data_IF_146069525023
#
_entry.id   IF_146069525023
#
_cell.length_a   1.000
_cell.length_b   1.000
_cell.length_c   1.000
_cell.angle_alpha   90.00
_cell.angle_beta   90.00
_cell.angle_gamma   90.00
#
_symmetry.space_group_name_H-M   'P 1'
#
loop_
_entity.id
_entity.type
_entity.pdbx_description
1 polymer ?
#
# COMPACT_ATOMS: atom_id res chain seq x y z
N UNK A 1 -5.71 -13.50 -26.43
CA UNK A 1 -6.27 -14.48 -25.95
C UNK A 1 -7.21 -13.92 -24.67
N UNK A 2 -8.59 -13.74 -24.62
CA UNK A 2 -8.82 -12.62 -23.82
C UNK A 2 -8.74 -13.47 -22.22
N UNK A 3 -8.07 -13.56 -21.68
CA UNK A 3 -7.71 -13.75 -20.08
C UNK A 3 -8.37 -13.63 -19.22
N UNK A 4 -9.66 -12.67 -19.23
CA UNK A 4 -10.62 -12.09 -18.59
C UNK A 4 -11.08 -13.83 -17.79
N UNK A 5 -11.04 -14.94 -18.57
CA UNK A 5 -12.04 -15.71 -17.36
C UNK A 5 -11.26 -16.39 -16.77
N UNK A 6 -9.72 -16.48 -16.77
CA UNK A 6 -8.70 -17.07 -15.83
C UNK A 6 -8.83 -16.12 -14.47
N UNK A 7 -8.68 -14.62 -14.72
CA UNK A 7 -8.27 -13.48 -13.90
C UNK A 7 -10.18 -14.31 -12.64
N UNK A 8 -10.82 -14.13 -13.64
CA UNK A 8 -12.07 -14.51 -12.93
C UNK A 8 -12.27 -15.88 -11.76
N UNK A 9 -11.74 -16.61 -12.34
CA UNK A 9 -11.53 -17.87 -11.93
C UNK A 9 -10.89 -17.60 -10.69
N UNK A 10 -9.65 -17.01 -10.81
CA UNK A 10 -8.52 -16.69 -9.77
C UNK A 10 -9.61 -16.16 -8.29
N UNK A 11 -10.09 -14.91 -9.04
CA UNK A 11 -10.96 -14.15 -8.00
C UNK A 11 -11.74 -15.08 -6.94
N UNK A 12 -12.35 -15.88 -8.10
CA UNK A 12 -13.31 -17.03 -7.42
C UNK A 12 -13.18 -17.90 -5.99
N UNK A 13 -11.65 -18.10 -6.49
CA UNK A 13 -10.96 -19.10 -5.78
C UNK A 13 -10.12 -18.58 -4.72
N UNK A 14 -9.60 -16.81 -4.67
CA UNK A 14 -9.59 -15.95 -3.73
C UNK A 14 -10.54 -15.87 -2.75
N UNK A 15 -12.06 -15.90 -3.30
CA UNK A 15 -12.87 -15.78 -2.33
C UNK A 15 -13.14 -17.21 -1.18
N UNK A 16 -13.21 -17.98 -1.99
CA UNK A 16 -13.11 -19.00 -1.34
C UNK A 16 -12.24 -19.27 -0.28
N UNK A 17 -10.68 -19.01 -0.51
CA UNK A 17 -10.26 -18.85 1.20
C UNK A 17 -10.43 -17.49 2.14
N UNK A 18 -10.95 -16.92 1.38
CA UNK A 18 -11.71 -15.75 1.96
C UNK A 18 -12.89 -16.31 3.38
N UNK A 19 -13.76 -17.44 2.45
CA UNK A 19 -14.50 -17.59 3.47
C UNK A 19 -14.11 -18.89 4.46
N UNK A 20 -13.11 -19.68 4.00
CA UNK A 20 -12.84 -20.81 4.66
C UNK A 20 -11.67 -20.08 5.86
N UNK A 21 -11.28 -19.44 5.40
CA UNK A 21 -10.23 -18.53 6.52
C UNK A 21 -11.15 -18.00 7.80
N UNK A 22 -12.26 -17.18 7.38
CA UNK A 22 -12.96 -16.33 8.55
C UNK A 22 -14.38 -17.48 8.95
N UNK A 23 -13.78 -18.58 8.42
CA UNK A 23 -15.34 -19.87 9.20
C UNK A 23 -13.54 -20.08 10.36
N UNK A 24 -12.60 -20.97 9.98
CA UNK A 24 -11.49 -21.18 10.85
C UNK A 24 -10.90 -19.45 11.88
N UNK A 25 -11.91 -18.26 12.09
CA UNK A 25 -11.55 -17.44 12.83
C UNK A 25 -9.81 -17.10 12.78
N UNK A 26 -9.51 -16.76 11.43
CA UNK A 26 -8.19 -16.33 10.64
C UNK A 26 -8.37 -15.07 9.90
N UNK A 27 -8.81 -14.23 10.90
CA UNK A 27 -9.85 -13.16 10.26
C UNK A 27 -9.03 -11.89 9.16
N UNK A 28 -7.29 -12.04 9.71
CA UNK A 28 -6.36 -11.49 8.64
C UNK A 28 -6.48 -11.99 7.62
N UNK A 29 -6.28 -13.21 7.27
CA UNK A 29 -6.27 -14.20 6.15
C UNK A 29 -7.70 -14.00 5.65
N UNK A 30 -8.88 -13.95 6.18
CA UNK A 30 -9.87 -13.59 5.49
C UNK A 30 -9.84 -12.16 4.65
N UNK A 31 -8.94 -10.97 5.44
CA UNK A 31 -9.64 -9.86 4.64
C UNK A 31 -8.48 -9.70 3.76
N UNK A 32 -7.20 -10.25 4.09
CA UNK A 32 -6.23 -9.91 2.47
C UNK A 32 -6.87 -11.14 1.39
N UNK A 33 -7.49 -11.84 1.39
CA UNK A 33 -7.96 -13.28 0.43
C UNK A 33 -9.49 -12.25 -0.39
N UNK A 34 -10.05 -11.47 0.53
CA UNK A 34 -11.16 -10.88 0.13
C UNK A 34 -10.15 -9.90 -0.89
N UNK A 35 -9.62 -8.86 0.01
CA UNK A 35 -9.49 -7.72 -1.15
C UNK A 35 -8.77 -8.00 -2.44
N UNK A 36 -7.62 -9.14 -2.04
CA UNK A 36 -7.47 -9.85 -3.63
C UNK A 36 -8.24 -10.29 -4.50
N UNK A 37 -9.57 -11.07 -4.00
CA UNK A 37 -10.35 -11.68 -4.62
C UNK A 37 -10.72 -9.90 -5.33
N UNK A 38 -11.53 -9.15 -4.99
CA UNK A 38 -11.92 -8.06 -5.50
C UNK A 38 -10.90 -7.41 -6.31
N UNK A 39 -9.88 -7.32 -6.22
CA UNK A 39 -8.66 -6.63 -7.19
C UNK A 39 -8.99 -7.67 -8.35
N UNK A 40 -8.47 -9.18 -8.10
CA UNK A 40 -8.11 -9.93 -9.44
C UNK A 40 -9.73 -10.18 -10.19
N UNK A 41 -10.95 -9.68 -9.95
CA UNK A 41 -12.68 -9.96 -10.24
C UNK A 41 -12.64 -8.25 -10.97
N UNK A 42 -11.96 -7.21 -10.86
CA UNK A 42 -12.27 -6.03 -11.41
C UNK A 42 -11.32 -6.10 -12.46
N UNK A 43 -9.88 -6.28 -12.10
CA UNK A 43 -9.00 -6.77 -12.99
C UNK A 43 -9.81 -7.43 -14.41
N UNK A 44 -10.15 -8.82 -14.03
CA UNK A 44 -10.94 -9.47 -15.05
C UNK A 44 -12.29 -8.63 -15.69
N UNK A 45 -12.47 -7.98 -15.26
CA UNK A 45 -13.58 -7.13 -16.06
C UNK A 45 -13.38 -5.59 -17.09
N UNK A 46 -11.98 -5.31 -16.65
CA UNK A 46 -10.97 -4.50 -17.39
C UNK A 46 -10.59 -5.09 -18.91
N UNK A 47 -10.14 -6.47 -18.43
CA UNK A 47 -10.00 -7.51 -19.72
C UNK A 47 -11.09 -7.39 -20.55
N UNK A 48 -12.31 -8.11 -19.90
CA UNK A 48 -13.39 -8.49 -20.88
C UNK A 48 -13.75 -7.02 -21.67
N UNK A 49 -13.64 -5.79 -21.23
CA UNK A 49 -14.00 -4.81 -21.57
C UNK A 49 -13.04 -3.89 -22.33
N UNK A 50 -11.81 -5.07 -22.91
CA UNK A 50 -10.73 -4.91 -24.10
C UNK A 50 -9.37 -3.62 -23.50
N UNK A 51 -9.87 -3.61 -21.46
CA UNK A 51 -8.74 -2.63 -21.26
C UNK A 51 -7.44 -3.20 -20.36
N UNK A 52 -6.63 -3.00 -20.05
CA UNK A 52 -5.74 -3.58 -19.21
C UNK A 52 -5.56 -2.12 -18.00
N UNK A 53 -5.48 -2.90 -16.79
CA UNK A 53 -5.68 -2.42 -15.10
C UNK A 53 -4.80 -2.02 -14.46
N UNK A 54 -3.86 -1.68 -14.09
CA UNK A 54 -2.79 -1.81 -12.80
C UNK A 54 -2.76 -1.34 -11.71
N UNK A 55 -2.25 -1.20 -11.05
CA UNK A 55 -2.13 -1.08 -9.44
C UNK A 55 -3.20 -2.35 -8.55
N UNK A 56 -3.38 -2.09 -7.29
CA UNK A 56 -3.86 -2.96 -6.12
C UNK A 56 -5.22 -2.30 -5.51
N UNK A 57 -5.64 -0.92 -5.45
CA UNK A 57 -6.69 -0.44 -5.25
C UNK A 57 -8.01 -0.55 -5.91
N UNK A 58 -8.87 -1.45 -5.18
CA UNK A 58 -10.02 -1.76 -5.67
C UNK A 58 -10.86 -0.71 -6.11
N UNK A 59 -10.70 0.02 -5.49
CA UNK A 59 -11.77 1.50 -5.52
C UNK A 59 -11.28 2.14 -6.50
N UNK A 60 -9.93 2.24 -6.91
CA UNK A 60 -9.33 2.90 -8.32
C UNK A 60 -9.92 1.82 -9.28
N UNK A 61 -9.81 0.70 -9.63
CA UNK A 61 -10.00 -0.30 -10.58
C UNK A 61 -11.42 0.22 -10.77
N UNK A 62 -12.37 0.08 -10.15
CA UNK A 62 -13.61 0.24 -10.04
C UNK A 62 -14.23 1.58 -10.93
N UNK A 63 -13.34 2.52 -10.56
CA UNK A 63 -13.38 4.23 -11.04
C UNK A 63 -13.07 4.21 -12.26
N UNK A 64 -11.95 3.37 -12.52
CA UNK A 64 -11.76 3.70 -14.48
C UNK A 64 -12.42 2.78 -15.32
N UNK A 65 -13.38 2.03 -15.01
CA UNK A 65 -14.22 1.14 -15.63
C UNK A 65 -14.93 1.76 -16.74
N UNK A 66 -15.22 1.31 -17.90
CA UNK A 66 -15.62 2.31 -19.31
C UNK A 66 -17.74 2.12 -18.93
N UNK A 67 -17.83 1.66 -17.67
CA UNK A 67 -19.41 1.24 -17.14
C UNK A 67 -19.76 2.02 -16.29
N UNK A 68 -21.14 2.25 -16.05
CA UNK A 68 -21.55 3.10 -14.45
C UNK A 68 -21.04 1.71 -13.48
N UNK A 69 -20.93 1.98 -12.64
CA UNK A 69 -20.59 1.44 -11.18
C UNK A 69 -21.11 1.55 -9.95
N UNK A 70 -22.42 1.33 -9.10
CA UNK A 70 -22.86 1.45 -7.94
C UNK A 70 -22.17 1.99 -7.49
N UNK A 71 -21.91 3.07 -6.65
CA UNK A 71 -22.05 3.93 -5.72
C UNK A 71 -21.15 2.85 -4.40
N UNK A 72 -21.98 1.71 -3.82
CA UNK A 72 -22.13 1.31 -2.57
C UNK A 72 -20.69 0.22 -2.86
N UNK A 73 -20.67 -0.23 -4.23
CA UNK A 73 -19.39 -0.86 -4.54
C UNK A 73 -18.06 -0.57 -4.26
N UNK A 74 -18.11 1.00 -4.64
CA UNK A 74 -16.74 1.77 -4.56
C UNK A 74 -16.77 1.97 -2.67
N UNK A 75 -17.80 2.34 -2.32
CA UNK A 75 -17.56 2.34 -0.61
C UNK A 75 -17.30 0.70 -0.01
N UNK A 76 -18.00 -0.05 -0.72
CA UNK A 76 -16.85 -1.57 -0.02
C UNK A 76 -15.39 -1.52 -0.43
N UNK A 77 -15.02 -1.00 -1.98
CA UNK A 77 -13.46 -1.23 -1.90
C UNK A 77 -12.56 -0.09 -1.43
N UNK A 78 -13.33 0.85 -0.79
CA UNK A 78 -12.28 1.66 -0.01
C UNK A 78 -12.49 1.23 1.55
N UNK A 79 -13.27 0.18 1.85
CA UNK A 79 -13.10 -0.46 3.18
C UNK A 79 -12.04 -1.69 3.07
N UNK A 80 -11.99 -2.32 1.61
CA UNK A 80 -11.22 -3.29 1.69
C UNK A 80 -9.99 -2.86 1.27
N UNK A 81 -9.66 -2.07 1.22
CA UNK A 81 -8.04 -1.21 0.38
C UNK A 81 -7.61 -0.45 1.63
N UNK A 82 -8.50 -0.20 2.88
CA UNK A 82 -7.75 -0.17 4.09
C UNK A 82 -6.65 -1.45 4.53
N UNK A 83 -6.70 -2.60 4.21
CA UNK A 83 -6.69 -3.80 5.00
C UNK A 83 -5.59 -4.18 3.93
N UNK A 84 -4.94 -3.93 3.09
CA UNK A 84 -4.21 -4.34 1.72
C UNK A 84 -2.77 -4.47 2.53
N UNK A 85 -2.20 -3.44 2.72
CA UNK A 85 -1.22 -3.41 3.42
C UNK A 85 -0.49 -4.11 4.88
N UNK A 86 -1.40 -4.10 6.46
CA UNK A 86 -1.15 -5.07 7.06
C UNK A 86 -1.27 -6.50 6.88
N UNK A 87 -1.88 -7.31 5.78
CA UNK A 87 -2.02 -8.09 5.78
C UNK A 87 -1.00 -9.56 4.97
N UNK A 88 -0.21 -8.40 3.99
CA UNK A 88 1.08 -9.13 2.97
C UNK A 88 1.79 -8.85 3.48
N UNK A 89 2.65 -8.13 4.99
CA UNK A 89 4.09 -8.21 5.28
C UNK A 89 3.94 -9.02 6.91
N UNK A 90 3.64 -10.14 6.94
CA UNK A 90 3.78 -10.90 8.21
C UNK A 90 5.34 -10.69 8.85
N UNK A 91 5.98 -10.41 8.28
CA UNK A 91 7.16 -10.62 8.96
C UNK A 91 7.53 -8.51 9.19
N UNK A 92 7.11 -7.63 8.40
CA UNK A 92 6.83 -6.41 9.36
C UNK A 92 5.98 -6.28 10.75
N UNK A 93 6.08 -7.29 11.28
CA UNK A 93 5.74 -7.01 12.78
C UNK A 93 6.44 -7.21 13.55
N UNK A 94 7.00 -6.24 14.65
CA UNK A 94 8.16 -6.20 15.34
C UNK A 94 8.09 -7.87 16.75
N UNK A 95 6.57 -8.28 16.91
CA UNK A 95 6.67 -9.69 17.66
C UNK A 95 4.84 -9.32 17.69
N UNK A 96 4.91 -10.78 18.04
CA UNK A 96 2.93 -11.78 18.08
C UNK A 96 2.50 -11.72 16.76
N UNK A 97 1.88 -13.00 16.78
CA UNK A 97 1.37 -13.49 15.92
C UNK A 97 0.40 -12.73 14.99
N UNK A 98 -0.08 -12.77 13.68
CA UNK A 98 -0.82 -11.94 12.93
C UNK A 98 -2.14 -11.49 13.54
N UNK A 99 -2.48 -13.04 14.53
CA UNK A 99 -3.76 -12.72 14.27
C UNK A 99 -4.00 -11.78 15.71
N UNK A 100 -3.27 -11.41 16.74
CA UNK A 100 -3.45 -10.40 18.49
C UNK A 100 -3.83 -8.92 17.16
N UNK A 101 -3.78 -8.79 16.03
CA UNK A 101 -3.89 -6.99 15.92
C UNK A 101 -5.00 -6.41 14.85
N UNK A 102 -6.28 -7.93 14.46
CA UNK A 102 -6.88 -7.19 13.38
C UNK A 102 -8.48 -7.14 14.49
N UNK A 103 -8.75 -6.21 14.71
CA UNK A 103 -9.85 -6.08 15.29
C UNK A 103 -11.54 -6.16 14.07
N UNK A 104 -12.31 -6.56 14.28
CA UNK A 104 -13.46 -6.75 13.69
C UNK A 104 -13.81 -5.29 12.68
N UNK A 105 -14.12 -5.95 11.28
CA UNK A 105 -14.48 -5.26 10.30
C UNK A 105 -15.30 -4.20 10.64
N UNK A 106 -14.91 -2.64 10.89
CA UNK A 106 -15.78 -1.53 11.11
C UNK A 106 -15.45 -0.81 10.26
N UNK A 107 -16.40 -0.08 9.19
CA UNK A 107 -16.01 0.37 7.85
C UNK A 107 -16.44 2.28 8.63
N UNK A 108 -15.27 3.28 8.31
CA UNK A 108 -15.97 4.89 8.23
C UNK A 108 -14.63 5.35 8.71
N UNK A 109 -13.91 5.59 7.97
CA UNK A 109 -13.18 7.23 7.78
C UNK A 109 -13.00 7.43 6.43
N UNK A 110 -13.17 8.67 6.06
CA UNK A 110 -12.87 9.38 4.33
C UNK A 110 -11.92 9.84 4.31
N UNK A 111 -10.54 9.39 3.51
CA UNK A 111 -9.65 10.52 2.81
C UNK A 111 -9.83 10.38 1.29
N UNK A 112 -8.85 11.48 0.92
CA UNK A 112 -9.36 12.57 -0.29
C UNK A 112 -8.32 12.33 -1.35
N UNK A 113 -9.01 12.68 -2.75
CA UNK A 113 -8.67 12.27 -3.74
C UNK A 113 -7.39 12.99 -4.23
N UNK A 114 -6.46 12.63 -5.69
CA UNK A 114 -5.47 13.20 -6.80
C UNK A 114 -5.56 14.39 -7.06
N UNK A 115 -4.13 15.45 -6.68
CA UNK A 115 -3.95 16.52 -7.49
C UNK A 115 -4.05 16.39 -9.43
N UNK A 116 -4.95 17.59 -9.32
CA UNK A 116 -5.17 17.81 -11.25
C UNK A 116 -3.83 19.35 -11.30
N UNK A 117 -3.10 18.79 -12.21
CA UNK A 117 -2.15 19.37 -13.14
C UNK A 117 -2.84 20.52 -14.20
N UNK A 118 -3.29 22.03 -14.01
CA UNK A 118 -3.86 23.23 -14.51
C UNK A 118 -3.30 23.21 -16.15
N UNK A 119 -2.25 22.31 -16.96
CA UNK A 119 -1.40 22.82 -17.88
C UNK A 119 -1.31 21.79 -18.83
N UNK A 120 -1.84 20.72 -18.40
CA UNK A 120 -1.77 19.16 -19.71
C UNK A 120 -3.31 18.06 -19.62
N UNK A 121 -3.61 18.04 -20.77
CA UNK A 121 -4.90 17.31 -21.09
C UNK A 121 -4.35 16.01 -21.16
N UNK A 122 -3.18 15.83 -20.71
CA UNK A 122 -2.47 14.30 -20.92
C UNK A 122 -2.38 13.70 -19.41
N UNK A 123 -2.88 12.87 -18.89
CA UNK A 123 -2.71 12.22 -17.69
C UNK A 123 -0.93 11.57 -18.11
N UNK A 124 0.03 12.38 -17.60
CA UNK A 124 1.00 11.63 -17.64
C UNK A 124 1.85 11.16 -15.98
N UNK A 125 2.13 9.77 -15.72
CA UNK A 125 2.62 9.04 -14.57
C UNK A 125 3.60 10.04 -14.00
N UNK A 126 3.87 9.99 -12.75
CA UNK A 126 4.78 10.73 -12.15
C UNK A 126 6.34 9.63 -12.61
N UNK A 127 7.19 10.94 -12.81
CA UNK A 127 8.27 10.27 -13.24
C UNK A 127 9.64 9.93 -11.73
N UNK A 128 10.61 9.27 -11.85
CA UNK A 128 11.41 8.78 -9.99
C UNK A 128 11.66 10.21 -10.27
N UNK A 129 12.15 11.44 -10.87
CA UNK A 129 12.74 12.30 -9.91
C UNK A 129 11.57 13.40 -9.68
N UNK A 130 10.54 13.25 -10.28
CA UNK A 130 9.37 14.15 -9.87
C UNK A 130 8.30 13.23 -8.22
N UNK A 131 8.73 12.12 -8.41
CA UNK A 131 8.57 11.33 -6.89
C UNK A 131 8.94 11.35 -6.03
N UNK A 132 10.42 11.46 -5.99
CA UNK A 132 11.56 11.45 -4.57
C UNK A 132 11.73 13.03 -4.82
N UNK A 133 11.37 13.87 -5.30
CA UNK A 133 11.42 15.67 -5.13
C UNK A 133 10.28 15.37 -4.31
N UNK A 134 9.32 15.11 -5.02
CA UNK A 134 8.19 15.28 -4.01
C UNK A 134 7.81 14.80 -2.32
N UNK A 135 8.68 13.36 -2.74
CA UNK A 135 9.12 12.82 -1.60
C UNK A 135 9.92 13.69 -0.41
N UNK A 136 10.82 14.49 -0.98
CA UNK A 136 11.98 15.29 -0.08
C UNK A 136 11.30 16.50 0.16
N UNK A 137 10.52 16.88 -0.25
CA UNK A 137 10.07 18.51 -0.12
C UNK A 137 8.50 18.08 1.07
N UNK A 138 8.26 16.62 0.82
CA UNK A 138 7.21 16.63 1.95
C UNK A 138 7.76 16.42 3.38
N UNK A 139 8.81 15.52 3.35
CA UNK A 139 9.49 15.88 4.55
C UNK A 139 9.88 16.67 5.38
N UNK A 140 10.19 17.89 4.12
CA UNK A 140 10.13 19.58 5.18
C UNK A 140 8.91 19.88 5.63
N UNK A 141 7.70 19.33 5.59
CA UNK A 141 6.52 19.76 5.77
C UNK A 141 6.19 18.86 6.85
N UNK A 142 6.65 17.99 7.07
CA UNK A 142 5.89 16.37 8.10
C UNK A 142 6.48 17.11 9.70
N UNK A 143 5.28 17.58 9.98
CA UNK A 143 5.55 17.82 11.78
C UNK A 143 5.37 16.26 12.66
N UNK A 144 6.57 15.61 12.40
CA UNK A 144 6.51 14.24 13.23
C UNK A 144 7.51 14.45 14.05
N UNK A 145 7.15 14.36 15.61
CA UNK A 145 8.43 14.66 16.03
C UNK A 145 9.20 13.26 16.49
N UNK A 146 10.77 13.80 16.44
CA UNK A 146 11.17 12.28 16.41
C UNK A 146 11.67 11.95 15.46
N UNK A 147 11.54 12.62 14.22
CA UNK A 147 11.87 11.87 13.15
C UNK A 147 13.20 12.49 12.59
N UNK A 148 13.85 10.76 12.53
CA UNK A 148 15.47 10.84 12.04
C UNK A 148 15.68 10.91 10.40
N UNK A 149 14.99 9.77 10.06
CA UNK A 149 15.41 9.80 8.81
C UNK A 149 14.15 9.26 7.76
N UNK A 150 14.43 9.60 6.32
CA UNK A 150 13.25 8.94 5.72
C UNK A 150 13.51 8.89 4.19
N UNK A 151 13.17 7.55 3.37
CA UNK A 151 13.71 7.17 2.14
C UNK A 151 12.43 6.32 1.70
N UNK A 152 12.98 6.53 0.12
CA UNK A 152 11.87 5.31 -0.75
C UNK A 152 12.70 4.12 -0.75
N UNK A 153 12.17 2.89 -0.67
CA UNK A 153 12.50 1.79 -0.74
C UNK A 153 11.90 0.97 -2.12
N UNK A 154 10.93 1.02 -2.97
CA UNK A 154 10.30 1.12 -3.86
C UNK A 154 10.77 0.80 -5.29
N UNK A 155 10.08 0.62 -6.02
CA UNK A 155 10.21 0.30 -7.54
C UNK A 155 11.12 1.87 -7.79
N UNK A 156 10.37 3.00 -7.77
CA UNK A 156 11.03 4.21 -7.68
C UNK A 156 12.40 4.30 -7.10
N UNK A 157 12.54 4.06 -5.78
CA UNK A 157 14.28 3.97 -5.88
C UNK A 157 14.87 3.35 -6.88
N UNK A 158 14.69 2.20 -7.12
CA UNK A 158 15.45 1.02 -8.07
C UNK A 158 15.86 1.69 -9.68
N UNK A 159 14.79 2.48 -9.73
CA UNK A 159 14.81 2.77 -11.09
C UNK A 159 13.52 2.35 -12.35
N UNK A 160 12.50 1.30 -11.36
CA UNK A 160 12.27 0.50 -12.32
C UNK A 160 10.55 0.59 -12.57
N UNK A 161 9.93 2.24 -11.81
CA UNK A 161 9.00 2.19 -11.89
C UNK A 161 8.09 2.56 -13.21
N UNK A 162 6.72 2.29 -12.92
CA UNK A 162 6.10 2.19 -14.50
C UNK A 162 4.81 2.63 -14.08
N UNK A 163 4.02 3.14 -15.14
CA UNK A 163 2.77 3.11 -14.63
C UNK A 163 1.89 2.35 -14.14
N UNK A 164 1.40 3.19 -12.94
CA UNK A 164 0.84 2.30 -11.87
C UNK A 164 1.65 1.60 -10.56
N UNK A 165 2.74 2.20 -10.21
CA UNK A 165 3.43 1.72 -9.70
C UNK A 165 3.57 2.94 -8.63
N UNK A 166 3.36 2.27 -7.00
CA UNK A 166 3.20 2.84 -5.50
C UNK A 166 4.90 3.05 -5.05
N UNK A 167 4.73 3.82 -4.34
CA UNK A 167 5.54 4.54 -3.44
C UNK A 167 5.91 4.22 -2.13
N UNK A 168 6.76 2.95 -1.88
CA UNK A 168 7.07 2.21 -0.61
C UNK A 168 8.23 3.45 0.41
N UNK A 169 7.60 3.81 1.28
CA UNK A 169 8.77 4.76 2.31
C UNK A 169 9.12 4.52 3.69
N UNK A 170 10.37 4.32 3.81
CA UNK A 170 10.74 3.63 4.90
C UNK A 170 11.03 5.58 5.73
N UNK A 171 10.37 4.75 6.88
CA UNK A 171 10.57 6.41 7.97
C UNK A 171 11.14 5.87 9.14
N UNK A 172 12.27 6.29 9.82
CA UNK A 172 12.81 6.41 11.34
C UNK A 172 12.68 7.41 12.16
N UNK A 173 12.11 7.14 13.39
CA UNK A 173 11.97 8.17 14.41
C UNK A 173 12.57 7.42 15.73
N UNK A 174 13.49 8.39 16.76
CA UNK A 174 14.17 7.85 17.71
C UNK A 174 13.05 7.30 18.49
N UNK A 175 11.87 7.78 19.37
CA UNK A 175 10.87 6.89 19.71
C UNK A 175 9.93 7.43 19.50
N UNK A 176 9.27 6.82 19.80
CA UNK A 176 7.03 6.85 19.67
C UNK A 176 6.52 5.56 20.27
N UNK A 177 5.50 6.46 21.18
CA UNK A 177 5.02 5.55 22.34
C UNK A 177 3.75 4.58 21.34
N UNK A 178 3.50 4.70 20.21
CA UNK A 178 2.41 3.82 19.46
C UNK A 178 3.07 2.67 19.01
N UNK A 179 1.55 1.62 19.00
CA UNK A 179 2.02 0.73 17.89
C UNK A 179 2.84 0.56 16.42
N UNK A 180 3.91 -0.44 16.26
CA UNK A 180 4.04 0.07 14.78
C UNK A 180 3.25 0.21 13.75
N UNK A 181 2.38 -0.80 13.79
CA UNK A 181 1.12 -0.75 13.09
C UNK A 181 0.22 0.53 12.57
N UNK A 182 0.05 1.49 14.21
CA UNK A 182 -0.57 2.31 13.70
C UNK A 182 -0.07 3.57 13.38
N UNK A 183 1.30 3.30 13.39
CA UNK A 183 2.58 4.62 13.24
C UNK A 183 2.30 5.26 11.88
N UNK A 184 1.88 4.21 10.54
CA UNK A 184 1.85 5.05 9.16
C UNK A 184 0.64 5.83 9.22
N UNK A 185 -0.57 5.32 10.09
CA UNK A 185 -2.25 5.96 9.97
C UNK A 185 -1.99 7.79 9.94
N UNK A 186 -0.69 7.94 11.02
CA UNK A 186 -0.23 9.33 11.47
C UNK A 186 0.12 10.28 10.24
N UNK A 187 0.19 9.27 8.96
CA UNK A 187 1.16 10.28 8.15
C UNK A 187 0.24 10.81 7.27
N UNK A 188 0.42 11.75 6.40
CA UNK A 188 -0.34 12.43 5.63
C UNK A 188 0.21 12.16 4.24
N UNK A 189 0.42 10.50 4.02
CA UNK A 189 0.98 9.85 2.48
C UNK A 189 -0.20 10.14 1.31
N UNK A 190 -1.19 11.04 1.73
CA UNK A 190 -2.41 11.66 0.35
C UNK A 190 -1.17 12.51 -0.18
N UNK A 191 -0.74 13.68 0.42
CA UNK A 191 -0.23 14.35 -0.03
C UNK A 191 1.15 14.36 -1.55
N UNK A 192 1.10 12.83 -1.41
CA UNK A 192 2.26 12.33 -1.87
C UNK A 192 1.73 12.08 -3.60
N UNK A 193 2.60 12.72 -4.95
CA UNK A 193 1.80 12.57 -6.44
C UNK A 193 1.92 11.13 -6.36
N UNK A 194 1.89 10.18 -5.95
CA UNK A 194 1.58 8.67 -6.28
C UNK A 194 1.11 7.90 -4.99
N UNK A 195 0.48 7.06 -5.17
CA UNK A 195 0.21 6.22 -3.84
C UNK A 195 1.28 5.88 -3.43
N UNK A 196 1.35 6.05 -1.83
CA UNK A 196 2.35 5.62 -0.92
C UNK A 196 1.80 4.99 0.83
N UNK A 197 2.84 3.89 0.54
CA UNK A 197 2.85 3.23 1.69
C UNK A 197 4.42 3.55 2.91
N UNK A 198 3.75 3.39 4.02
CA UNK A 198 4.86 3.78 4.81
C UNK A 198 5.20 2.57 6.18
N UNK A 199 6.17 2.00 6.09
CA UNK A 199 7.33 1.96 7.30
C UNK A 199 7.83 2.95 8.09
N UNK A 200 7.31 2.77 9.54
CA UNK A 200 7.42 3.38 10.43
C UNK A 200 8.24 3.28 11.56
N UNK A 201 9.63 2.78 11.52
CA UNK A 201 10.53 1.98 12.68
C UNK A 201 11.11 3.41 13.96
N UNK A 202 10.96 2.60 14.93
CA UNK A 202 12.14 3.28 15.37
C UNK A 202 13.35 2.98 15.59
N UNK A 203 14.29 3.67 15.96
CA UNK A 203 15.57 3.47 15.62
C UNK A 203 16.02 2.23 16.23
N UNK A 204 16.06 2.11 17.39
CA UNK A 204 15.76 0.77 18.18
C UNK A 204 15.18 -0.22 17.65
N UNK A 205 14.49 -0.38 16.80
CA UNK A 205 13.60 -1.62 15.81
C UNK A 205 14.39 -1.67 15.09
N UNK A 206 14.96 -0.47 13.90
CA UNK A 206 15.76 -0.47 13.19
C UNK A 206 17.38 -0.97 13.11
N UNK A 207 17.36 -0.82 14.60
CA UNK A 207 18.88 -1.45 14.31
C UNK A 207 18.79 -2.57 14.88
N UNK A 208 17.59 -3.51 15.32
CA UNK A 208 17.61 -5.12 16.00
C UNK A 208 16.64 -6.06 14.79
N UNK A 209 16.35 -4.84 13.45
CA UNK A 209 15.91 -5.56 12.60
C UNK A 209 16.47 -6.67 11.75
N UNK A 210 17.66 -7.07 11.81
CA UNK A 210 18.41 -7.70 11.48
C UNK A 210 18.97 -8.95 11.95
N UNK A 211 18.10 -9.23 13.40
CA UNK A 211 17.86 -10.11 14.25
C UNK A 211 17.13 -11.23 13.94
N UNK A 212 16.07 -9.97 13.44
CA UNK A 212 14.63 -11.10 13.48
C UNK A 212 14.57 -11.05 11.69
N UNK A 213 15.03 -10.79 10.76
CA UNK A 213 14.65 -11.05 9.39
C UNK A 213 15.65 -10.15 9.07
N UNK A 214 17.07 -11.22 8.51
CA UNK A 214 18.63 -10.45 7.88
C UNK A 214 18.50 -10.71 6.64
N UNK A 215 17.28 -10.83 5.67
CA UNK A 215 17.04 -11.03 4.53
C UNK A 215 16.22 -9.58 4.09
N UNK A 216 15.43 -9.15 4.86
CA UNK A 216 14.49 -7.64 5.21
C UNK A 216 15.31 -6.40 5.34
N UNK A 217 16.38 -6.51 6.37
CA UNK A 217 17.36 -5.44 6.85
C UNK A 217 18.27 -5.53 5.62
N UNK A 218 18.57 -6.39 5.00
CA UNK A 218 19.82 -5.87 4.11
C UNK A 218 19.24 -5.58 2.60
N UNK A 219 17.76 -5.56 2.81
CA UNK A 219 17.05 -5.61 1.71
C UNK A 219 16.83 -3.81 1.68
N UNK A 220 16.38 -3.56 2.75
CA UNK A 220 16.14 -2.42 3.25
C UNK A 220 17.62 -1.06 3.42
N UNK A 221 18.25 -1.61 3.83
CA UNK A 221 19.49 -1.39 3.56
C UNK A 221 20.10 -0.62 2.20
N UNK A 222 20.08 -1.75 1.36
CA UNK A 222 20.84 -1.51 0.41
C UNK A 222 19.79 -1.08 -0.85
N UNK A 223 18.36 -1.25 -0.96
CA UNK A 223 18.38 -0.60 -1.80
C UNK A 223 16.78 0.80 -1.20
N UNK A 224 17.17 1.08 -0.16
CA UNK A 224 16.53 2.45 0.09
C UNK A 224 17.18 3.88 -0.19
N UNK A 225 16.52 4.60 -0.99
CA UNK A 225 17.55 5.79 -0.91
C UNK A 225 16.99 6.80 -0.38
N UNK A 226 17.60 7.46 0.60
CA UNK A 226 17.08 8.25 1.57
C UNK A 226 17.35 9.97 0.86
N UNK A 227 15.94 10.26 1.51
CA UNK A 227 15.51 11.45 0.85
C UNK A 227 15.86 12.94 2.35
N UNK A 228 15.69 12.10 3.12
CA UNK A 228 16.06 13.49 4.51
C UNK A 228 16.44 12.06 5.21
N UNK A 229 17.68 12.94 5.87
CA UNK A 229 18.70 12.17 7.19
C UNK A 229 19.86 11.38 6.11
N UNK A 230 19.76 9.94 7.17
CA UNK A 230 20.60 8.58 6.86
C UNK A 230 21.11 7.91 7.70
N UNK A 231 20.55 6.63 7.86
CA UNK A 231 21.03 5.54 8.24
C UNK A 231 22.10 5.28 7.99
N UNK A 232 23.19 4.63 8.37
CA UNK A 232 24.25 3.90 8.48
C UNK A 232 23.84 2.34 9.33
#
# INVERSE_FOLDING_TARGET
MNRAPGWLQQAESDLEIARITAQAGRHEWACFAAQQAAEKAVKALHLHLGQEAWGHLVTRLLTELPITVPSMLVEKARSLDTLYAPTRFSDAFPAGAPDEHTAPCRAGRRSPMLVRSLRSSVLRWPGRAEVLQALAAWTQRLELPGLAAVGAFSSYARGEAGVGSDLDVLVIVEERALPFERRMAQLPLDELPVLAEALVYTREEWERLGERSSGLAETLRRETVWVRGGVD
#
